data_IF_774057815148
#
_entry.id   IF_774057815148
#
_cell.length_a   1.000
_cell.length_b   1.000
_cell.length_c   1.000
_cell.angle_alpha   90.00
_cell.angle_beta   90.00
_cell.angle_gamma   90.00
#
_symmetry.space_group_name_H-M   'P 1'
#
loop_
_entity.id
_entity.type
_entity.pdbx_description
1 polymer ?
#
# COMPACT_ATOMS: atom_id res chain seq x y z
N UNK A 1 -3.38 11.82 -10.36
CA UNK A 1 -3.46 12.81 -10.96
C UNK A 1 -4.02 13.14 -12.36
N UNK A 2 -2.59 12.38 -13.06
CA UNK A 2 -2.76 12.54 -14.29
C UNK A 2 -4.07 11.64 -15.28
N UNK A 3 -4.38 10.56 -14.11
CA UNK A 3 -5.29 9.72 -15.02
C UNK A 3 -6.70 10.76 -14.77
N UNK A 4 -6.60 10.89 -13.92
CA UNK A 4 -8.33 12.02 -13.84
C UNK A 4 -8.35 13.30 -14.63
N UNK A 5 -7.22 13.93 -15.01
CA UNK A 5 -7.03 14.71 -16.13
C UNK A 5 -7.46 14.38 -17.40
N UNK A 6 -7.24 12.78 -17.61
CA UNK A 6 -7.40 12.28 -19.16
C UNK A 6 -8.43 11.59 -18.85
N UNK A 7 -9.56 11.89 -17.83
CA UNK A 7 -10.65 10.68 -17.84
C UNK A 7 -10.77 8.98 -17.97
N UNK A 8 -9.48 9.01 -17.38
CA UNK A 8 -9.36 7.56 -17.30
C UNK A 8 -9.50 7.00 -15.92
N UNK A 9 -10.30 5.89 -15.82
CA UNK A 9 -10.37 5.01 -14.65
C UNK A 9 -9.21 4.48 -13.82
N UNK A 10 -9.22 4.49 -12.36
CA UNK A 10 -8.18 4.60 -11.05
C UNK A 10 -8.22 3.53 -10.39
N UNK A 11 -7.73 2.38 -10.30
CA UNK A 11 -7.65 1.49 -9.20
C UNK A 11 -6.62 1.54 -8.26
N UNK A 12 -6.45 1.32 -7.09
CA UNK A 12 -4.65 1.61 -6.78
C UNK A 12 -4.89 0.64 -5.66
N UNK A 13 -3.56 0.15 -5.22
CA UNK A 13 -3.41 -0.46 -4.14
C UNK A 13 -2.80 0.20 -2.82
N UNK A 14 -3.31 -0.21 -1.81
CA UNK A 14 -3.02 0.37 -0.41
C UNK A 14 -1.71 -0.45 0.13
N UNK A 15 -1.12 -0.39 1.24
CA UNK A 15 -0.20 -1.08 1.88
C UNK A 15 -0.73 -2.95 1.93
N UNK A 16 0.34 -3.65 1.56
CA UNK A 16 0.40 -4.86 1.44
C UNK A 16 1.23 -5.90 2.63
N UNK A 17 2.48 -5.35 2.98
CA UNK A 17 3.38 -5.22 3.81
C UNK A 17 3.14 -5.30 5.18
N UNK A 18 3.73 -6.34 5.75
CA UNK A 18 3.53 -6.41 7.23
C UNK A 18 2.03 -6.96 7.64
N UNK A 19 1.67 -7.60 6.64
CA UNK A 19 0.31 -8.35 7.45
C UNK A 19 0.00 -9.43 6.68
N UNK A 20 -0.63 -10.52 7.33
CA UNK A 20 -0.82 -11.70 7.64
C UNK A 20 -2.17 -12.54 7.07
N UNK A 21 -3.27 -11.16 6.84
CA UNK A 21 -4.80 -11.91 6.96
C UNK A 21 -4.99 -11.48 5.33
N UNK A 22 -5.17 -11.81 4.28
CA UNK A 22 -5.54 -11.99 3.23
C UNK A 22 -7.08 -11.30 3.19
N UNK A 23 -7.67 -12.50 4.10
CA UNK A 23 -9.09 -11.55 3.77
C UNK A 23 -9.57 -10.53 4.85
N UNK A 24 -8.55 -9.97 5.02
CA UNK A 24 -9.09 -8.20 5.26
C UNK A 24 -8.86 -7.33 4.55
N UNK A 25 -8.55 -7.33 2.68
CA UNK A 25 -8.44 -6.54 2.38
C UNK A 25 -10.25 -6.20 1.87
N UNK A 26 -10.66 -4.78 1.76
CA UNK A 26 -11.65 -4.18 0.86
C UNK A 26 -11.21 -3.39 -0.19
N UNK A 27 -12.34 -3.47 -0.65
CA UNK A 27 -12.60 -2.38 -1.83
C UNK A 27 -13.47 -0.79 -1.37
N UNK A 28 -12.88 -0.15 -1.09
CA UNK A 28 -13.34 1.35 -0.98
C UNK A 28 -12.71 2.66 -1.45
N UNK A 29 -13.30 4.14 -1.21
CA UNK A 29 -12.89 4.96 -2.03
C UNK A 29 -11.92 5.39 -0.74
N UNK A 30 -10.90 5.99 -1.14
CA UNK A 30 -9.42 6.30 -0.14
C UNK A 30 -10.07 7.28 0.77
N UNK A 31 -10.49 8.17 1.04
CA UNK A 31 -11.63 8.58 1.96
C UNK A 31 -12.14 7.80 3.18
N UNK A 32 -12.93 6.59 2.21
CA UNK A 32 -13.41 5.88 3.35
C UNK A 32 -12.68 4.67 3.72
N UNK A 33 -11.18 4.63 4.32
CA UNK A 33 -10.34 3.96 3.99
C UNK A 33 -10.19 3.59 6.04
N UNK A 34 -9.60 3.05 6.67
CA UNK A 34 -9.19 3.18 8.34
C UNK A 34 -7.74 2.11 7.98
N UNK A 35 -7.46 2.43 9.52
CA UNK A 35 -6.40 1.64 9.77
C UNK A 35 -4.77 1.51 8.84
N UNK A 36 -4.75 1.55 7.89
CA UNK A 36 -4.07 1.38 6.71
C UNK A 36 -2.80 2.73 7.20
N UNK A 37 -1.81 2.61 7.02
CA UNK A 37 -0.72 3.74 7.20
C UNK A 37 -0.33 4.61 5.70
N UNK A 38 -0.48 3.85 4.88
CA UNK A 38 -0.02 4.02 3.32
C UNK A 38 -1.57 4.74 3.03
N UNK A 39 -2.64 4.36 3.35
CA UNK A 39 -3.93 5.40 2.75
C UNK A 39 -4.35 6.46 3.77
N UNK A 40 -3.35 6.61 5.04
CA UNK A 40 -3.71 7.50 5.67
C UNK A 40 -2.98 8.86 5.15
N UNK A 41 -1.78 8.67 4.45
CA UNK A 41 -0.72 9.56 3.96
C UNK A 41 -1.22 9.74 2.73
N UNK A 42 -1.66 8.54 1.83
CA UNK A 42 -2.57 9.03 0.56
C UNK A 42 -3.72 9.85 0.66
N UNK A 43 -4.43 9.83 1.61
CA UNK A 43 -5.58 10.79 2.15
C UNK A 43 -5.67 12.23 2.24
N UNK A 44 -4.34 12.19 3.20
CA UNK A 44 -4.09 13.67 3.30
C UNK A 44 -3.35 14.06 1.96
N UNK A 45 -2.67 13.79 1.07
CA UNK A 45 -1.93 14.07 0.16
C UNK A 45 -2.59 14.41 -1.56
N UNK A 46 -4.42 13.65 -1.03
CA UNK A 46 -4.94 13.72 -2.51
C UNK A 46 -5.76 14.98 -1.89
N UNK A 47 -6.12 15.03 -0.75
CA UNK A 47 -6.85 16.07 -0.19
C UNK A 47 -5.94 17.85 -0.35
N UNK A 48 -4.96 17.17 -0.53
CA UNK A 48 -4.25 18.76 -0.48
C UNK A 48 -4.20 19.01 -2.53
N UNK A 49 -4.22 18.21 -2.62
CA UNK A 49 -4.24 18.25 -4.72
C UNK A 49 -5.84 17.83 -5.02
N UNK A 50 -6.92 18.86 -4.10
CA UNK A 50 -8.08 18.55 -4.56
C UNK A 50 -8.99 17.35 -5.67
N UNK A 51 -8.05 15.88 -5.27
CA UNK A 51 -8.55 15.00 -5.61
C UNK A 51 -9.70 14.75 -4.59
N UNK A 52 -10.68 14.03 -5.12
CA UNK A 52 -11.75 14.43 -4.35
C UNK A 52 -12.93 12.60 -3.93
N UNK A 53 -12.40 11.60 -5.21
CA UNK A 53 -12.38 10.01 -4.88
C UNK A 53 -10.88 9.30 -5.57
N UNK A 54 -11.06 8.45 -5.07
CA UNK A 54 -10.21 7.35 -5.90
C UNK A 54 -10.22 5.56 -5.27
N UNK A 55 -10.52 5.01 -6.12
CA UNK A 55 -11.08 3.63 -5.68
C UNK A 55 -9.48 3.24 -5.30
N UNK A 56 -9.95 2.24 -4.32
CA UNK A 56 -8.58 1.47 -3.64
C UNK A 56 -9.00 0.07 -3.15
N UNK A 57 -8.34 -0.50 -3.13
CA UNK A 57 -7.92 -2.02 -2.46
C UNK A 57 -7.08 -1.51 -1.28
N UNK A 58 -7.85 -1.65 0.34
CA UNK A 58 -6.79 -1.62 0.97
C UNK A 58 -6.98 -2.52 2.18
N UNK A 59 -6.48 -2.69 3.46
CA UNK A 59 -6.53 -3.88 4.25
C UNK A 59 -6.72 -3.17 5.77
N UNK A 60 -8.18 -3.35 6.43
CA UNK A 60 -7.52 -3.08 8.09
C UNK A 60 -6.97 -3.79 8.87
N UNK A 61 -6.07 -4.88 8.61
CA UNK A 61 -5.48 -5.42 9.24
C UNK A 61 -4.27 -4.38 9.95
N UNK A 62 -4.24 -4.53 11.50
CA UNK A 62 -2.99 -3.63 11.89
C UNK A 62 -1.66 -4.25 11.72
N UNK A 63 -1.10 -3.41 10.88
CA UNK A 63 0.24 -4.01 10.58
C UNK A 63 1.55 -4.60 11.91
N UNK A 64 1.73 -5.91 11.33
CA UNK A 64 2.84 -6.42 11.88
C UNK A 64 3.95 -5.66 12.28
N UNK A 65 4.60 -6.13 13.47
CA UNK A 65 6.33 -5.16 13.46
C UNK A 65 7.11 -6.69 13.51
N UNK A 66 7.39 -6.95 12.55
CA UNK A 66 8.49 -7.88 12.98
C UNK A 66 9.47 -7.98 13.60
N UNK A 67 10.03 -9.32 14.03
CA UNK A 67 11.04 -9.32 14.81
C UNK A 67 12.51 -9.17 14.08
N UNK A 68 13.17 -8.24 14.57
CA UNK A 68 14.57 -7.67 13.83
C UNK A 68 15.93 -8.35 14.37
N UNK A 69 16.20 -9.36 13.23
CA UNK A 69 17.82 -9.78 14.13
C UNK A 69 18.64 -8.69 13.29
N UNK A 70 19.02 -8.12 14.18
CA UNK A 70 20.16 -7.60 13.79
C UNK A 70 21.38 -7.86 13.29
N UNK A 71 21.99 -8.90 13.35
CA UNK A 71 22.81 -9.33 12.43
C UNK A 71 22.37 -9.64 10.73
N UNK A 72 21.32 -8.93 10.72
CA UNK A 72 21.23 -9.42 9.14
C UNK A 72 20.24 -8.82 8.67
N UNK A 73 20.25 -7.26 9.81
CA UNK A 73 18.83 -6.35 9.66
C UNK A 73 19.62 -5.33 8.56
N UNK A 74 18.77 -4.11 7.82
CA UNK A 74 19.59 -3.20 7.40
C UNK A 74 20.28 -2.12 8.04
N UNK A 75 19.36 -2.03 9.26
CA UNK A 75 19.60 -0.72 10.27
C UNK A 75 21.48 -1.40 10.78
N UNK A 76 21.75 -2.05 10.61
CA UNK A 76 23.14 -2.88 11.14
C UNK A 76 24.33 -3.01 9.97
N UNK A 77 23.31 -3.76 9.03
CA UNK A 77 24.47 -4.12 7.62
C UNK A 77 23.47 -4.14 6.28
N UNK A 78 23.93 -2.68 6.34
CA UNK A 78 23.21 -1.81 4.86
C UNK A 78 24.32 -2.12 4.49
N UNK A 79 23.27 -2.53 2.70
CA UNK A 79 24.27 -2.83 1.49
C UNK A 79 23.90 -1.97 0.33
N UNK A 80 23.10 -0.57 1.06
CA UNK A 80 22.83 -0.08 -0.06
C UNK A 80 23.70 0.98 -0.85
N UNK A 81 23.55 1.56 -2.41
CA UNK A 81 24.76 2.31 -2.63
C UNK A 81 24.99 3.17 -2.04
N UNK A 82 26.36 3.93 -2.10
CA UNK A 82 26.11 5.06 -1.89
C UNK A 82 25.27 6.30 -2.52
N UNK A 83 24.87 7.06 -1.70
CA UNK A 83 24.10 8.10 -2.42
C UNK A 83 22.54 7.94 -2.86
N UNK A 84 22.15 6.42 -2.39
CA UNK A 84 21.01 6.71 -2.53
C UNK A 84 20.12 7.28 -2.00
N UNK A 85 18.85 7.76 -2.46
CA UNK A 85 17.60 8.74 -2.09
C UNK A 85 17.28 8.62 -0.54
N UNK A 86 17.10 7.30 0.15
CA UNK A 86 16.72 6.76 1.53
C UNK A 86 17.59 5.79 1.84
N UNK A 87 18.16 5.84 3.51
CA UNK A 87 18.73 5.08 3.96
C UNK A 87 17.45 4.34 4.47
N UNK A 88 17.91 2.91 4.48
CA UNK A 88 17.27 1.72 5.46
C UNK A 88 17.74 1.77 6.45
N UNK A 89 18.71 2.51 7.30
CA UNK A 89 19.16 2.61 8.66
C UNK A 89 17.95 3.42 9.24
N UNK A 90 16.92 4.35 8.63
CA UNK A 90 15.93 5.59 9.12
C UNK A 90 14.73 4.83 8.84
N UNK A 91 14.63 3.63 8.42
CA UNK A 91 13.62 3.12 8.53
C UNK A 91 12.33 2.93 10.22
N UNK A 92 10.92 3.25 10.31
CA UNK A 92 10.41 3.13 11.12
C UNK A 92 10.50 1.46 11.39
N UNK A 93 10.03 0.64 10.14
CA UNK A 93 9.53 -0.40 10.50
C UNK A 93 10.61 -0.82 9.49
N UNK A 94 11.29 -2.44 9.52
CA UNK A 94 11.35 -3.30 8.54
C UNK A 94 10.10 -4.14 7.82
N UNK A 95 10.39 -3.62 6.40
CA UNK A 95 9.47 -3.90 5.40
C UNK A 95 9.15 -5.41 5.45
N UNK A 96 8.23 -6.22 5.28
CA UNK A 96 8.07 -7.83 4.79
C UNK A 96 6.80 -7.85 4.66
N UNK A 97 6.89 -8.70 4.09
CA UNK A 97 5.77 -9.37 2.87
C UNK A 97 5.42 -11.05 2.94
N UNK A 98 4.81 -11.51 2.46
CA UNK A 98 4.06 -12.90 2.24
C UNK A 98 3.82 -13.08 0.69
N UNK A 99 4.01 -14.23 0.09
CA UNK A 99 3.70 -14.53 -0.57
C UNK A 99 2.12 -14.40 -1.49
N UNK A 100 1.01 -14.65 -0.62
CA UNK A 100 -0.39 -14.42 -0.28
C UNK A 100 -1.20 -13.17 0.28
N UNK A 101 -0.79 -12.39 0.76
CA UNK A 101 -1.02 -10.86 0.78
C UNK A 101 -1.09 -10.25 -0.28
N UNK A 102 0.19 -9.80 -0.85
CA UNK A 102 -0.03 -8.63 -2.08
C UNK A 102 -0.76 -9.64 -3.29
N UNK A 103 -0.53 -10.84 -3.64
CA UNK A 103 -1.70 -11.74 -4.53
C UNK A 103 -3.01 -11.88 -4.13
N UNK A 104 -3.51 -11.36 -3.29
CA UNK A 104 -4.76 -11.64 -2.66
C UNK A 104 -5.26 -10.02 -3.80
N UNK A 105 -4.48 -8.98 -2.89
CA UNK A 105 -4.97 -7.51 -3.25
C UNK A 105 -4.55 -7.70 -4.51
N UNK A 106 -3.93 -8.34 -5.52
CA UNK A 106 -4.04 -8.13 -7.11
C UNK A 106 -5.02 -8.93 -7.87
N UNK A 107 -5.44 -9.75 -7.26
CA UNK A 107 -6.77 -10.52 -7.49
C UNK A 107 -7.97 -10.22 -7.33
N UNK A 108 -8.40 -9.42 -6.46
CA UNK A 108 -9.29 -8.30 -6.00
C UNK A 108 -9.18 -7.29 -6.68
N UNK A 109 -8.17 -6.13 -6.95
CA UNK A 109 -8.40 -5.50 -8.47
C UNK A 109 -8.50 -6.02 -9.74
N UNK A 110 -7.76 -6.70 -9.93
CA UNK A 110 -8.16 -7.39 -11.50
C UNK A 110 -9.70 -7.85 -11.74
N UNK A 111 -10.44 -8.57 -10.41
CA UNK A 111 -11.73 -8.93 -10.52
C UNK A 111 -12.84 -7.61 -10.44
N UNK A 112 -12.11 -6.51 -9.55
CA UNK A 112 -13.12 -5.26 -9.76
C UNK A 112 -12.85 -4.37 -10.87
N UNK A 113 -11.99 -4.72 -11.82
CA UNK A 113 -11.51 -4.22 -13.27
C UNK A 113 -12.72 -4.80 -14.22
N UNK A 114 -12.76 -6.36 -14.36
CA UNK A 114 -13.40 -6.86 -14.93
C UNK A 114 -14.65 -6.52 -14.48
N UNK A 115 -15.59 -6.15 -13.66
CA UNK A 115 -16.71 -6.11 -12.77
C UNK A 115 -16.90 -4.74 -13.76
N UNK A 116 -16.12 -3.75 -13.81
CA UNK A 116 -15.99 -1.85 -13.45
C UNK A 116 -16.14 -2.40 -15.33
N UNK A 117 -15.66 -2.48 -16.23
CA UNK A 117 -15.65 -3.00 -17.57
C UNK A 117 -17.17 -3.45 -18.66
N UNK A 118 -17.29 -4.65 -17.31
CA UNK A 118 -18.55 -5.27 -18.35
C UNK A 118 -19.66 -5.16 -17.88
N UNK A 119 -19.77 -3.32 -17.09
CA UNK A 119 -21.24 -2.99 -16.87
C UNK A 119 -21.71 -2.42 -18.29
#
# INVERSE_FOLDING_TARGET
MRAKEKNVPVISAMGAGNKLDPGRFRIADIYDTSVCPLARVMRRELKKRNVKSLKVVYSDEQPIRPVEDMSISCRTNCICPPGAAHKCTERRDIPGSTAFVPAVAGLMIAGEIVKDLSK
#
